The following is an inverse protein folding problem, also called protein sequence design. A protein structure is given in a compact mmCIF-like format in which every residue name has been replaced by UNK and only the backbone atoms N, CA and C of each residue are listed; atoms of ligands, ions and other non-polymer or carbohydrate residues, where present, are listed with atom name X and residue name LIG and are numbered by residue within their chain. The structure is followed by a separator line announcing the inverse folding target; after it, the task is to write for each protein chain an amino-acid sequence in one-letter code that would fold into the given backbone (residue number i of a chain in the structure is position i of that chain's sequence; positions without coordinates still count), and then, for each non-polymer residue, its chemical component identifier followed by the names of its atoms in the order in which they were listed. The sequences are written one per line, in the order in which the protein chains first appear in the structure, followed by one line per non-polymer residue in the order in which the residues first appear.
data_IF_710837938264
#
_entry.id   IF_710837938264
#
_cell.length_a   1.000
_cell.length_b   1.000
_cell.length_c   1.000
_cell.angle_alpha   90.00
_cell.angle_beta   90.00
_cell.angle_gamma   90.00
#
_symmetry.space_group_name_H-M   'P 1'
#
loop_
_entity.id
_entity.type
_entity.pdbx_description
1 polymer ?
#
# COMPACT_ATOMS: atom_id res chain seq x y z
N UNK A 1 14.43 8.44 -18.79
CA UNK A 1 14.26 9.08 -17.76
C UNK A 1 15.50 9.24 -16.89
N UNK A 2 15.68 10.29 -15.94
CA UNK A 2 16.83 10.99 -15.32
C UNK A 2 17.14 9.81 -14.29
N UNK A 3 16.42 9.17 -13.58
CA UNK A 3 16.92 8.80 -12.55
C UNK A 3 17.12 9.07 -11.06
N UNK A 4 16.83 10.21 -11.47
CA UNK A 4 16.75 11.22 -10.05
C UNK A 4 15.79 10.97 -8.97
N UNK A 5 16.32 10.91 -7.70
CA UNK A 5 15.29 10.22 -6.27
C UNK A 5 15.89 12.06 -5.53
N UNK A 6 15.19 13.08 -5.65
CA UNK A 6 15.48 14.17 -4.86
C UNK A 6 14.77 14.18 -3.32
N UNK A 7 13.96 13.04 -3.16
CA UNK A 7 13.35 13.05 -1.67
C UNK A 7 14.31 12.23 -1.02
N UNK A 8 14.89 12.25 0.16
CA UNK A 8 15.25 11.65 1.28
C UNK A 8 14.45 11.45 2.28
N UNK A 9 14.79 10.37 3.35
CA UNK A 9 14.15 10.18 4.16
C UNK A 9 14.98 10.54 5.37
N UNK A 10 14.36 11.14 6.48
CA UNK A 10 15.23 11.85 7.30
C UNK A 10 15.86 10.52 8.37
N UNK A 11 15.26 9.63 8.55
CA UNK A 11 15.52 8.72 9.57
C UNK A 11 16.56 7.33 9.21
N UNK A 12 16.62 7.01 7.50
CA UNK A 12 17.18 6.22 7.43
C UNK A 12 17.93 6.25 5.90
N UNK A 13 18.06 7.72 5.05
CA UNK A 13 18.70 8.38 3.96
C UNK A 13 18.20 7.92 2.76
N UNK A 14 17.16 6.88 3.21
CA UNK A 14 16.72 6.43 1.39
C UNK A 14 16.01 7.21 0.84
N UNK A 15 16.50 7.14 -0.23
CA UNK A 15 15.71 8.39 -1.91
C UNK A 15 14.31 7.91 -2.43
N UNK A 16 13.82 8.83 -2.94
CA UNK A 16 12.73 8.41 -3.93
C UNK A 16 12.44 9.66 -4.72
N UNK A 17 11.80 9.18 -6.05
CA UNK A 17 11.46 9.63 -6.89
C UNK A 17 10.37 10.58 -6.51
N UNK A 18 9.47 10.35 -5.75
CA UNK A 18 8.32 10.86 -5.48
C UNK A 18 8.10 11.40 -4.18
N UNK A 19 7.35 12.82 -3.59
CA UNK A 19 7.08 12.84 -2.21
C UNK A 19 6.18 12.19 -2.07
N UNK A 20 5.15 11.62 -2.69
CA UNK A 20 4.16 10.61 -2.25
C UNK A 20 4.61 9.06 -1.42
N UNK A 21 5.69 8.79 -2.41
CA UNK A 21 6.24 7.77 -1.99
C UNK A 21 7.50 7.63 -0.98
N UNK A 22 7.84 8.99 -0.50
CA UNK A 22 8.57 9.28 0.76
C UNK A 22 7.53 9.21 1.95
N UNK A 23 6.47 9.96 1.88
CA UNK A 23 5.41 9.99 2.79
C UNK A 23 4.39 8.98 3.16
N UNK A 24 4.84 7.63 2.18
CA UNK A 24 4.32 6.63 2.50
C UNK A 24 5.26 5.91 2.91
N UNK A 25 6.69 5.61 2.76
CA UNK A 25 7.60 5.53 3.45
C UNK A 25 8.24 5.51 4.95
N UNK A 26 7.86 6.78 5.00
CA UNK A 26 7.78 7.70 6.39
C UNK A 26 6.76 6.81 7.69
N UNK A 27 5.89 6.39 6.96
CA UNK A 27 4.87 5.32 7.94
C UNK A 27 5.43 3.98 8.41
N UNK A 28 6.12 3.59 8.22
CA UNK A 28 7.34 2.71 8.37
C UNK A 28 7.82 2.61 9.60
N UNK A 29 8.38 4.28 9.83
CA UNK A 29 9.21 4.85 10.69
C UNK A 29 7.96 5.08 11.86
N UNK A 30 7.00 5.80 11.75
CA UNK A 30 6.41 6.46 12.81
C UNK A 30 4.93 5.33 13.64
N UNK A 31 4.90 4.04 12.38
CA UNK A 31 4.11 3.09 12.30
C UNK A 31 2.40 3.68 12.09
N UNK A 32 2.45 4.42 11.15
CA UNK A 32 1.31 5.38 11.12
C UNK A 32 0.29 4.07 10.17
N UNK A 33 -0.59 3.44 10.66
CA UNK A 33 -1.85 3.14 9.93
C UNK A 33 -3.10 3.78 9.86
N UNK A 34 -3.06 4.68 8.73
CA UNK A 34 -4.02 5.62 7.97
C UNK A 34 -5.68 4.70 7.87
N UNK A 35 -5.02 3.47 7.48
CA UNK A 35 -6.46 2.09 6.36
C UNK A 35 -6.85 1.53 7.12
N UNK A 36 -7.61 1.75 8.61
CA UNK A 36 -8.34 0.57 8.90
C UNK A 36 -9.41 0.23 8.39
N UNK A 37 -9.41 -1.36 8.78
CA UNK A 37 -10.40 -2.90 8.56
C UNK A 37 -11.78 -2.38 9.06
N UNK A 38 -12.98 -2.15 8.34
CA UNK A 38 -14.18 -1.93 8.96
C UNK A 38 -14.68 -3.47 9.52
N UNK A 39 -14.02 -4.63 8.89
CA UNK A 39 -14.75 -5.81 9.18
C UNK A 39 -13.92 -5.81 11.06
N UNK A 40 -12.59 -6.36 10.89
CA UNK A 40 -12.37 -6.44 12.27
C UNK A 40 -11.27 -5.55 13.25
N UNK A 41 -11.15 -4.20 12.44
CA UNK A 41 -10.63 -3.46 13.19
C UNK A 41 -9.27 -3.14 12.94
N UNK A 42 -8.57 -4.07 12.11
CA UNK A 42 -7.24 -4.00 11.88
C UNK A 42 -6.38 -2.95 10.85
N UNK A 43 -5.45 -2.51 10.97
CA UNK A 43 -5.47 -1.21 10.15
C UNK A 43 -3.53 -1.38 9.50
N UNK A 44 -3.96 -0.62 8.45
CA UNK A 44 -2.86 -0.95 7.40
C UNK A 44 -2.03 0.65 7.25
N UNK A 45 -0.82 0.59 6.92
CA UNK A 45 -0.19 1.74 6.18
C UNK A 45 -0.17 1.94 4.97
N UNK A 46 -0.83 1.37 4.13
CA UNK A 46 -1.34 1.26 2.78
C UNK A 46 -2.50 0.96 2.30
N UNK A 47 -3.17 1.19 1.29
CA UNK A 47 -4.14 1.32 0.58
C UNK A 47 -4.69 -0.24 -0.17
N UNK A 48 -3.59 -0.44 -0.77
CA UNK A 48 -3.66 -1.60 -1.87
C UNK A 48 -3.33 -2.99 -0.20
N UNK A 49 -2.72 -2.36 0.60
CA UNK A 49 -2.43 -3.74 1.69
C UNK A 49 -3.99 -3.74 1.84
N UNK A 50 -4.44 -2.78 2.80
CA UNK A 50 -6.05 -2.71 3.31
C UNK A 50 -6.74 -3.50 2.59
N UNK A 51 -6.85 -2.88 1.01
CA UNK A 51 -7.98 -4.17 -0.29
C UNK A 51 -7.63 -5.03 -0.21
N UNK A 52 -6.25 -5.84 -0.12
CA UNK A 52 -5.90 -7.09 -0.35
C UNK A 52 -6.50 -7.98 1.26
N UNK A 53 -6.08 -7.13 2.11
CA UNK A 53 -6.98 -8.21 3.23
C UNK A 53 -7.98 -8.00 3.31
N UNK A 54 -8.85 -6.97 2.73
CA UNK A 54 -10.78 -7.12 2.20
C UNK A 54 -10.97 -8.08 1.79
N UNK A 55 -10.28 -8.94 0.94
CA UNK A 55 -10.16 -10.20 0.19
C UNK A 55 -11.01 -11.18 1.02
N UNK A 56 -10.06 -11.29 1.68
CA UNK A 56 -10.13 -12.18 2.72
C UNK A 56 -11.17 -12.26 4.03
N UNK A 57 -12.18 -11.50 3.53
CA UNK A 57 -12.78 -11.04 4.42
C UNK A 57 -14.24 -11.59 3.44
N UNK A 58 -14.36 -10.75 2.36
CA UNK A 58 -15.60 -10.49 1.25
C UNK A 58 -15.22 -12.07 0.12
N UNK A 59 -14.09 -12.79 0.15
CA UNK A 59 -13.82 -13.59 -0.88
C UNK A 59 -14.11 -13.04 -2.38
N UNK A 60 -14.22 -11.79 -3.06
CA UNK A 60 -14.38 -11.24 -3.64
C UNK A 60 -12.98 -10.39 -4.21
N UNK A 61 -12.81 -11.16 -5.52
CA UNK A 61 -11.34 -10.49 -6.66
C UNK A 61 -11.85 -10.04 -7.22
N UNK A 62 -11.31 -8.50 -6.96
CA UNK A 62 -11.49 -7.60 -8.67
C UNK A 62 -11.10 -7.85 -10.07
N UNK A 63 -10.10 -8.96 -10.04
CA UNK A 63 -9.86 -9.19 -11.01
C UNK A 63 -10.28 -10.18 -11.61
N UNK A 64 -11.33 -10.00 -12.32
CA UNK A 64 -11.66 -11.59 -13.14
C UNK A 64 -10.78 -11.68 -14.47
N UNK A 65 -9.96 -12.95 -15.15
CA UNK A 65 -9.75 -13.17 -16.42
C UNK A 65 -11.17 -13.12 -17.21
N UNK A 66 -11.90 -12.37 -17.90
CA UNK A 66 -12.92 -13.39 -19.06
C UNK A 66 -12.64 -14.64 -19.53
N UNK A 67 -11.24 -14.50 -20.24
CA UNK A 67 -10.99 -15.79 -20.93
C UNK A 67 -11.16 -16.55 -20.38
N UNK A 68 -10.59 -17.02 -18.90
CA UNK A 68 -10.65 -18.31 -17.82
C UNK A 68 -10.70 -18.41 -16.85
N UNK A 69 -12.23 -17.32 -16.67
CA UNK A 69 -12.98 -16.97 -15.82
C UNK A 69 -12.57 -16.96 -14.09
N UNK A 70 -11.01 -17.06 -13.88
CA UNK A 70 -10.38 -16.96 -12.81
C UNK A 70 -10.07 -15.40 -12.06
N UNK A 71 -10.28 -15.53 -11.45
CA UNK A 71 -10.09 -14.19 -10.29
C UNK A 71 -8.91 -13.96 -9.71
N UNK A 72 -8.87 -13.27 -9.54
CA UNK A 72 -6.72 -12.59 -9.02
C UNK A 72 -6.96 -11.76 -8.14
#
# INVERSE_FOLDING_TARGET
HTGERPYACPYCGKDFRQQSNLREHLRLHTGEKPYKCRFCGDAFPRLPELRRHLISHTGERPFRCERCGKSY
#
